data_IF_673089207794
#
_entry.id   IF_673089207794
#
_cell.length_a   1.000
_cell.length_b   1.000
_cell.length_c   1.000
_cell.angle_alpha   90.00
_cell.angle_beta   90.00
_cell.angle_gamma   90.00
#
_symmetry.space_group_name_H-M   'P 1'
#
loop_
_entity.id
_entity.type
_entity.pdbx_description
1 polymer ?
#
# COMPACT_ATOMS: atom_id res chain seq x y z
N UNK A 1 20.53 3.41 -7.63
CA UNK A 1 20.57 3.18 -6.23
C UNK A 1 20.66 4.15 -5.29
N UNK A 2 20.40 4.22 -4.47
CA UNK A 2 20.98 5.23 -3.16
C UNK A 2 21.18 4.59 -2.12
N UNK A 3 22.17 4.77 -1.13
CA UNK A 3 22.65 4.49 0.13
C UNK A 3 21.15 4.73 1.13
N UNK A 4 20.97 3.85 1.82
CA UNK A 4 19.99 3.87 2.81
C UNK A 4 18.36 3.74 2.21
N UNK A 5 18.35 3.64 0.71
CA UNK A 5 16.94 3.40 0.41
C UNK A 5 16.77 2.20 -0.54
N UNK A 6 15.75 1.24 -0.15
CA UNK A 6 15.42 -0.20 -0.91
C UNK A 6 16.08 0.61 -2.53
N UNK A 7 16.59 -0.74 -3.30
CA UNK A 7 17.02 -0.23 -4.93
C UNK A 7 15.72 -0.79 -5.82
N UNK A 8 14.81 -1.38 -5.25
CA UNK A 8 13.57 -1.42 -5.35
C UNK A 8 12.84 -0.22 -6.15
N UNK A 9 12.59 0.76 -5.02
CA UNK A 9 11.97 2.13 -5.00
C UNK A 9 13.13 2.89 -6.02
N UNK A 10 12.32 2.86 -7.58
CA UNK A 10 12.70 3.28 -8.46
C UNK A 10 12.65 5.11 -8.58
N UNK A 11 13.01 5.84 -9.49
CA UNK A 11 13.40 6.80 -9.55
C UNK A 11 11.58 7.75 -9.45
N UNK A 12 11.18 7.49 -10.34
CA UNK A 12 9.39 7.34 -10.45
C UNK A 12 8.55 7.27 -9.03
N UNK A 13 8.76 5.98 -8.83
CA UNK A 13 7.92 6.06 -7.50
C UNK A 13 8.68 6.20 -6.36
N UNK A 14 10.10 6.99 -6.00
CA UNK A 14 10.49 7.85 -5.27
C UNK A 14 10.11 9.20 -5.29
N UNK A 15 9.45 9.85 -6.60
CA UNK A 15 9.25 11.09 -6.99
C UNK A 15 7.78 11.31 -6.02
N UNK A 16 6.86 10.46 -7.08
CA UNK A 16 5.80 10.07 -6.35
C UNK A 16 5.68 9.73 -4.55
N UNK A 17 6.30 8.66 -4.25
CA UNK A 17 6.32 9.17 -2.44
C UNK A 17 6.43 10.18 -1.85
N UNK A 18 7.10 11.02 -2.70
CA UNK A 18 7.89 12.37 -1.53
C UNK A 18 6.99 13.23 -1.89
N UNK A 19 7.03 13.50 -3.09
CA UNK A 19 5.44 14.34 -3.72
C UNK A 19 3.86 14.66 -2.89
N UNK A 20 3.57 13.28 -2.46
CA UNK A 20 1.92 12.73 -1.76
C UNK A 20 2.64 13.74 -0.29
N UNK A 21 1.34 14.63 -0.05
CA UNK A 21 1.20 15.30 0.83
C UNK A 21 0.42 14.09 2.27
N UNK A 22 0.18 14.54 3.66
CA UNK A 22 -0.86 14.30 4.57
C UNK A 22 -2.09 13.83 4.22
N UNK A 23 -2.37 12.47 4.22
CA UNK A 23 -3.98 11.88 3.69
C UNK A 23 -4.12 11.51 2.94
N UNK A 24 -2.88 12.04 1.45
CA UNK A 24 -2.79 11.33 0.33
C UNK A 24 -2.69 9.88 0.38
N UNK A 25 -3.57 8.73 -0.48
CA UNK A 25 -3.41 7.50 -0.66
C UNK A 25 -2.63 6.99 -2.08
N UNK A 26 -1.93 6.02 -1.56
CA UNK A 26 -1.26 5.39 -2.94
C UNK A 26 -1.79 3.64 -2.25
N UNK A 27 -2.14 2.82 -3.28
CA UNK A 27 -2.34 1.28 -3.69
C UNK A 27 -1.45 0.59 -3.89
N UNK A 28 -0.78 -0.47 -3.32
CA UNK A 28 -0.08 -1.68 -3.55
C UNK A 28 -1.24 -2.40 -4.30
N UNK A 29 -0.84 -2.83 -5.61
CA UNK A 29 -2.06 -4.04 -5.90
C UNK A 29 -1.75 -5.08 -6.60
N UNK A 30 -1.76 -6.29 -6.08
CA UNK A 30 -1.78 -8.00 -6.90
C UNK A 30 -1.82 -7.72 -8.29
N UNK A 31 -1.15 -8.37 -9.27
CA UNK A 31 -1.51 -8.98 -10.39
C UNK A 31 -2.63 -9.00 -11.14
N UNK A 32 -3.81 -9.22 -10.70
CA UNK A 32 -4.84 -9.18 -10.88
C UNK A 32 -6.33 -7.92 -11.27
N UNK A 33 -5.45 -6.84 -9.95
CA UNK A 33 -5.97 -5.70 -9.91
C UNK A 33 -6.36 -5.15 -10.95
N UNK A 34 -6.91 -4.20 -11.35
CA UNK A 34 -7.50 -3.67 -12.83
C UNK A 34 -6.98 -2.53 -12.81
N UNK A 35 -5.45 -2.33 -12.31
CA UNK A 35 -4.69 -1.22 -12.52
C UNK A 35 -4.45 -0.16 -13.29
N UNK A 36 -4.82 -0.24 -14.42
CA UNK A 36 -4.57 0.82 -15.84
C UNK A 36 -5.91 1.13 -16.15
N UNK A 37 -6.65 0.49 -15.52
CA UNK A 37 -8.35 1.15 -15.28
C UNK A 37 -8.66 2.02 -14.54
N UNK A 38 -7.86 1.77 -13.76
CA UNK A 38 -8.30 2.43 -11.91
C UNK A 38 -8.72 3.75 -12.28
N UNK A 39 -7.90 4.63 -12.94
CA UNK A 39 -7.75 6.67 -12.92
C UNK A 39 -6.74 7.04 -12.74
N UNK A 40 -6.06 6.31 -11.10
CA UNK A 40 -4.80 6.99 -10.58
C UNK A 40 -3.69 6.47 -11.53
N UNK A 41 -2.55 7.21 -11.35
CA UNK A 41 -0.91 7.18 -11.56
C UNK A 41 -0.71 5.85 -11.58
N UNK A 42 -0.44 4.92 -12.81
CA UNK A 42 0.27 3.85 -12.29
C UNK A 42 1.90 3.69 -12.60
N UNK A 43 1.67 2.79 -11.49
CA UNK A 43 3.56 2.50 -11.38
C UNK A 43 3.54 0.43 -11.42
N UNK A 44 4.67 0.27 -12.49
CA UNK A 44 4.77 -1.02 -12.94
C UNK A 44 5.89 -1.60 -11.92
N UNK A 45 5.67 -2.53 -11.18
CA UNK A 45 6.54 -3.35 -10.63
C UNK A 45 6.50 -4.73 -10.95
N UNK A 46 6.50 -5.34 -12.17
CA UNK A 46 6.24 -6.76 -12.35
C UNK A 46 7.54 -7.43 -11.84
N UNK A 47 7.06 -8.90 -11.49
CA UNK A 47 7.86 -9.43 -11.06
C UNK A 47 7.95 -9.32 -9.39
N UNK A 48 7.86 -8.49 -8.90
CA UNK A 48 7.96 -8.09 -7.19
C UNK A 48 6.95 -8.39 -6.44
N UNK A 49 6.96 -8.87 -5.03
CA UNK A 49 5.99 -9.22 -4.37
C UNK A 49 5.24 -7.83 -4.11
N UNK A 50 3.69 -7.98 -3.57
CA UNK A 50 3.29 -6.89 -2.34
C UNK A 50 4.23 -7.18 -1.45
N UNK A 51 4.10 -7.86 -0.46
CA UNK A 51 5.02 -7.44 0.61
C UNK A 51 6.32 -7.10 0.23
N UNK A 52 7.15 -7.12 -0.41
CA UNK A 52 8.93 -6.61 -0.68
C UNK A 52 8.16 -4.73 -1.25
N UNK A 53 7.45 -5.05 -2.42
CA UNK A 53 6.72 -3.62 -2.34
C UNK A 53 6.42 -2.72 -0.91
N UNK A 54 5.85 -3.29 -0.22
CA UNK A 54 5.09 -2.72 1.02
C UNK A 54 6.14 -2.45 1.87
N UNK A 55 7.00 -3.27 2.43
CA UNK A 55 8.19 -3.21 3.35
C UNK A 55 8.68 -1.79 2.89
N UNK A 56 9.28 -1.89 1.22
CA UNK A 56 10.29 -0.69 0.95
C UNK A 56 9.09 0.46 1.17
N UNK A 57 7.97 0.45 0.80
CA UNK A 57 7.24 1.83 0.96
C UNK A 57 7.67 2.14 2.22
N UNK A 58 6.92 1.35 3.27
CA UNK A 58 7.30 1.65 4.57
C UNK A 58 8.47 2.37 5.27
N UNK A 59 9.93 2.19 4.72
CA UNK A 59 10.91 2.72 5.06
C UNK A 59 11.30 4.06 4.81
N UNK A 60 10.53 4.69 4.37
CA UNK A 60 10.75 5.70 3.44
C UNK A 60 9.00 6.78 4.09
N UNK A 61 8.10 5.93 4.01
CA UNK A 61 6.27 7.00 4.14
C UNK A 61 6.25 6.10 5.07
N UNK A 62 5.56 7.39 6.23
CA UNK A 62 4.96 7.27 7.55
C UNK A 62 3.81 6.82 6.96
N UNK A 63 3.07 6.00 7.90
CA UNK A 63 1.08 6.03 7.82
C UNK A 63 0.47 7.26 8.65
N UNK A 64 -0.98 7.70 8.29
CA UNK A 64 -1.33 8.34 8.96
C UNK A 64 -1.85 7.96 10.31
N UNK A 65 -1.17 8.45 11.19
CA UNK A 65 -1.70 8.21 12.76
C UNK A 65 -2.38 9.17 13.04
N UNK A 66 -3.71 9.88 12.36
CA UNK A 66 -4.69 10.88 12.77
C UNK A 66 -5.73 10.03 12.62
N UNK A 67 -6.24 9.07 12.01
CA UNK A 67 -6.83 8.03 11.42
C UNK A 67 -6.89 7.05 12.24
N UNK A 68 -7.74 6.12 12.83
CA UNK A 68 -7.88 5.02 12.98
C UNK A 68 -7.35 3.96 11.88
N UNK A 69 -7.27 4.14 10.97
CA UNK A 69 -7.15 3.25 9.60
C UNK A 69 -5.93 3.82 8.94
N UNK A 70 -5.00 3.29 8.05
CA UNK A 70 -4.38 3.58 7.24
C UNK A 70 -3.56 2.81 6.36
N UNK A 71 -3.64 1.36 7.24
CA UNK A 71 -3.61 0.85 6.07
C UNK A 71 -5.17 -0.66 5.94
N UNK A 72 -5.04 -0.58 4.86
CA UNK A 72 -6.17 -1.01 4.68
C UNK A 72 -5.95 -2.02 3.31
N UNK A 73 -6.79 -3.50 3.35
CA UNK A 73 -6.66 -4.37 2.79
C UNK A 73 -7.97 -4.53 2.15
N UNK A 74 -8.54 -5.29 1.00
CA UNK A 74 -9.47 -6.11 0.48
C UNK A 74 -9.76 -6.98 1.28
N UNK A 75 -11.76 -7.21 1.57
CA UNK A 75 -12.29 -8.22 2.49
C UNK A 75 -12.33 -9.82 0.89
N UNK A 76 -12.35 -10.59 1.56
CA UNK A 76 -12.66 -12.09 0.94
C UNK A 76 -14.08 -11.51 0.76
N UNK A 77 -14.68 -11.80 -0.71
CA UNK A 77 -15.99 -12.35 -0.70
C UNK A 77 -16.51 -13.10 -0.46
N UNK A 78 -17.88 -12.85 0.10
CA UNK A 78 -17.89 -13.83 0.82
C UNK A 78 -18.22 -14.32 2.41
N UNK A 79 -16.74 -13.63 2.69
CA UNK A 79 -16.00 -13.72 4.37
C UNK A 79 -15.06 -13.18 4.41
N UNK A 80 -16.06 -12.11 5.29
CA UNK A 80 -15.18 -10.69 5.61
C UNK A 80 -13.98 -10.91 6.58
N UNK A 81 -14.45 -11.53 7.52
CA UNK A 81 -13.34 -12.43 8.64
C UNK A 81 -12.24 -13.11 7.94
N UNK A 82 -12.39 -13.71 7.67
CA UNK A 82 -11.58 -14.12 6.58
C UNK A 82 -9.89 -13.75 6.08
N UNK A 83 -8.63 -13.94 6.91
CA UNK A 83 -7.52 -13.60 6.43
C UNK A 83 -6.92 -14.80 5.81
N UNK A 84 -6.28 -13.95 4.11
CA UNK A 84 -5.57 -14.87 3.64
C UNK A 84 -3.94 -14.77 3.94
N UNK A 85 -3.18 -15.79 3.99
CA UNK A 85 -1.98 -15.56 4.24
C UNK A 85 -0.98 -14.76 3.37
N UNK A 86 -1.13 -14.29 2.88
CA UNK A 86 -0.76 -12.70 2.31
C UNK A 86 -1.00 -11.68 3.39
N UNK A 87 -2.39 -11.33 3.46
CA UNK A 87 -3.06 -10.71 4.56
C UNK A 87 -2.42 -10.53 6.08
N UNK A 88 -1.92 -11.73 6.48
CA UNK A 88 -1.34 -12.19 7.25
C UNK A 88 0.49 -11.34 7.50
N UNK A 89 0.72 -11.46 6.15
CA UNK A 89 2.40 -11.50 5.64
C UNK A 89 2.09 -9.59 6.06
N UNK A 90 1.03 -9.16 5.09
CA UNK A 90 1.20 -7.65 5.31
C UNK A 90 1.36 -6.95 6.32
N UNK A 91 0.13 -7.47 7.22
CA UNK A 91 -0.24 -6.88 8.70
C UNK A 91 1.00 -7.31 9.81
N UNK A 92 1.54 -8.23 9.15
CA UNK A 92 3.26 -8.36 10.02
C UNK A 92 3.99 -6.74 9.66
N UNK A 93 4.28 -6.97 8.38
CA UNK A 93 5.11 -5.90 7.66
C UNK A 93 5.04 -4.31 8.10
N UNK A 94 3.31 -4.20 7.97
CA UNK A 94 2.65 -2.67 8.81
C UNK A 94 2.79 -2.82 10.30
N UNK A 95 2.67 -3.54 11.17
CA UNK A 95 3.35 -3.71 12.61
C UNK A 95 4.37 -3.04 12.53
N UNK A 96 5.40 -3.74 11.90
CA UNK A 96 6.91 -3.47 12.17
C UNK A 96 7.56 -2.29 11.88
N UNK A 97 6.88 -1.69 10.88
CA UNK A 97 7.16 0.16 10.46
C UNK A 97 6.30 1.18 11.69
N UNK A 98 5.06 0.52 11.90
CA UNK A 98 4.09 1.06 12.37
C UNK A 98 3.32 0.47 13.77
N UNK A 99 4.08 0.49 14.25
CA UNK A 99 3.75 -0.13 15.62
C UNK A 99 2.24 -0.10 16.29
N UNK A 100 1.89 1.07 16.00
CA UNK A 100 0.08 1.68 16.58
C UNK A 100 -0.51 1.31 15.64
N UNK A 101 0.07 0.64 14.40
CA UNK A 101 -1.46 0.53 13.15
C UNK A 101 -1.11 -1.12 12.95
N UNK A 102 -2.47 -1.48 12.49
CA UNK A 102 -3.14 -2.61 12.20
C UNK A 102 -3.80 -2.61 10.80
N UNK A 103 -3.49 -3.90 9.96
CA UNK A 103 -4.12 -3.99 8.97
C UNK A 103 -5.80 -4.28 9.10
N UNK A 104 -6.40 -3.22 8.49
CA UNK A 104 -8.10 -2.84 8.59
C UNK A 104 -8.42 -3.73 7.22
N UNK A 105 -9.59 -3.68 6.57
CA UNK A 105 -10.21 -4.40 5.66
C UNK A 105 -11.76 -3.81 4.90
N UNK A 106 -11.45 -3.58 3.97
CA UNK A 106 -12.92 -2.80 3.45
C UNK A 106 -13.45 -4.22 1.95
N UNK A 107 -14.52 -3.81 2.23
CA UNK A 107 -15.34 -4.30 1.09
C UNK A 107 -14.83 -4.24 -0.24
N UNK A 108 -14.82 -5.38 -0.88
CA UNK A 108 -14.31 -5.12 -2.74
C UNK A 108 -14.82 -3.60 -3.28
N UNK A 109 -15.85 -3.47 -3.39
CA UNK A 109 -16.43 -2.43 -4.40
C UNK A 109 -15.98 -0.84 -3.95
N UNK A 110 -16.00 -1.23 -2.25
CA UNK A 110 -15.75 0.14 -1.58
C UNK A 110 -14.11 0.41 -1.92
N UNK A 111 -13.37 -0.41 -2.14
CA UNK A 111 -11.96 -0.43 -1.94
C UNK A 111 -11.46 -0.27 -3.11
N UNK A 112 -12.35 -0.32 -4.54
CA UNK A 112 -12.37 0.04 -5.92
C UNK A 112 -12.46 1.45 -5.62
N UNK A 113 -13.47 1.83 -5.29
CA UNK A 113 -13.85 3.61 -5.05
C UNK A 113 -12.78 4.32 -4.60
N UNK A 114 -12.20 3.85 -3.22
CA UNK A 114 -11.43 4.42 -2.79
C UNK A 114 -10.09 4.43 -3.33
N UNK A 115 -9.77 3.19 -4.05
CA UNK A 115 -8.36 3.31 -4.71
C UNK A 115 -8.66 4.18 -5.90
N UNK A 116 -9.97 4.31 -6.83
CA UNK A 116 -9.29 5.01 -7.85
C UNK A 116 -9.79 6.73 -7.74
N UNK A 117 -9.85 7.34 -6.31
CA UNK A 117 -9.04 8.58 -5.83
C UNK A 117 -8.00 8.56 -5.32
N UNK A 118 -7.25 7.78 -5.37
CA UNK A 118 -5.96 7.85 -4.64
C UNK A 118 -4.92 8.52 -5.74
N UNK A 119 -4.00 8.92 -5.15
CA UNK A 119 -2.56 9.39 -5.93
C UNK A 119 -2.35 8.40 -6.81
N UNK A 120 -2.03 7.31 -6.31
CA UNK A 120 -1.15 6.56 -7.36
C UNK A 120 -1.61 5.00 -7.32
N UNK A 121 -1.08 3.78 -7.76
CA UNK A 121 -1.77 2.63 -7.85
C UNK A 121 0.25 2.15 -7.86
N UNK A 122 0.26 0.97 -7.37
CA UNK A 122 2.01 0.16 -7.77
C UNK A 122 1.68 -1.19 -7.70
N UNK A 123 1.32 -1.45 -9.64
CA UNK A 123 0.82 -2.54 -10.05
C UNK A 123 2.50 -3.59 -9.31
N UNK A 124 1.94 -4.27 -8.26
CA UNK A 124 2.79 -5.56 -7.85
C UNK A 124 3.11 -7.19 -9.21
N UNK A 125 3.99 -7.63 -9.12
CA UNK A 125 3.95 -9.24 -9.62
C UNK A 125 3.10 -9.82 -8.66
N UNK A 126 2.71 -9.40 -7.70
CA UNK A 126 2.00 -10.49 -6.66
C UNK A 126 1.15 -11.22 -7.18
N UNK A 127 1.13 -12.89 -7.46
CA UNK A 127 0.24 -13.78 -7.82
C UNK A 127 -0.97 -14.05 -6.96
N UNK A 128 -0.57 -14.01 -5.77
CA UNK A 128 -1.68 -14.68 -4.20
C UNK A 128 -2.84 -13.67 -4.39
N UNK A 129 -4.06 -14.16 -4.26
CA UNK A 129 -5.53 -13.26 -4.22
C UNK A 129 -5.36 -12.20 -3.11
N UNK A 130 -6.33 -11.47 -3.39
CA UNK A 130 -5.97 -10.56 -2.19
C UNK A 130 -4.77 -9.74 -1.61
N UNK A 131 -4.19 -9.74 -2.44
CA UNK A 131 -2.91 -8.92 -2.56
C UNK A 131 -2.77 -7.11 -2.26
N UNK A 132 -3.78 -6.76 -2.11
CA UNK A 132 -4.10 -5.63 -2.24
C UNK A 132 -4.04 -4.80 -1.19
N UNK A 133 -3.41 -3.56 -0.76
CA UNK A 133 -2.94 -2.98 0.24
C UNK A 133 -2.98 -1.17 -0.33
N UNK A 134 -4.50 -0.23 0.56
CA UNK A 134 -3.97 0.96 0.37
C UNK A 134 -3.86 1.44 1.56
N UNK A 135 -2.73 2.38 1.23
CA UNK A 135 -2.07 3.08 2.07
C UNK A 135 -2.36 4.82 2.46
N UNK A 136 -2.31 4.87 4.09
CA UNK A 136 -2.48 6.47 3.69
C UNK A 136 -1.41 7.88 4.60
N UNK A 137 -1.15 8.32 3.65
CA UNK A 137 0.63 8.49 4.12
C UNK A 137 0.26 10.16 5.08
N UNK A 138 1.36 9.62 6.45
CA UNK A 138 1.37 10.31 7.80
C UNK A 138 2.03 11.93 7.35
N UNK A 139 2.67 12.07 8.60
CA UNK A 139 3.21 13.32 8.66
C UNK A 139 5.12 12.68 9.54
N UNK A 140 5.72 13.18 9.36
CA UNK A 140 6.86 13.76 10.02
C UNK A 140 7.16 14.65 10.61
N UNK A 141 7.39 14.52 12.11
CA UNK A 141 7.07 15.36 13.39
C UNK A 141 8.44 16.46 12.98
N UNK A 142 8.55 17.71 13.06
CA UNK A 142 10.01 18.50 13.15
C UNK A 142 11.06 17.63 14.11
N UNK A 143 12.04 17.06 14.49
CA UNK A 143 13.07 16.34 14.94
C UNK A 143 13.27 14.89 15.16
N UNK A 144 12.31 14.26 14.57
CA UNK A 144 12.22 12.96 13.96
C UNK A 144 13.30 12.87 12.74
#
# INVERSE_FOLDING_TARGET
>A
MLKNIPPILGPDLLGILRAMGHGDEIAIVDANYPGDSAGPLLVRMDGISVTDVLDAVLTVMPLDDFVDEAAICMQVVGSAAQREPVMKEMDSIVKRHEPKMALSSMERFAFYERVSKGYAIIQSGERRLYGNILLKKGVIRPGE
#
